data_IF_916593569765
#
_entry.id   IF_916593569765
#
_cell.length_a   1.000
_cell.length_b   1.000
_cell.length_c   1.000
_cell.angle_alpha   90.00
_cell.angle_beta   90.00
_cell.angle_gamma   90.00
#
_symmetry.space_group_name_H-M   'P 1'
#
loop_
_entity.id
_entity.type
_entity.pdbx_description
1 polymer ?
#
# COMPACT_ATOMS: atom_id res chain seq x y z
N UNK A 1 45.04 10.31 55.04
CA UNK A 1 44.59 11.15 53.80
C UNK A 1 43.33 10.31 53.12
N UNK A 2 42.41 11.03 52.87
CA UNK A 2 41.43 10.98 52.10
C UNK A 2 41.55 10.12 51.10
N UNK A 3 40.61 9.40 50.18
CA UNK A 3 40.07 9.51 49.13
C UNK A 3 39.30 7.92 49.20
N UNK A 4 37.51 8.15 49.86
CA UNK A 4 36.09 8.22 48.72
C UNK A 4 36.20 6.98 47.78
N UNK A 5 35.42 5.98 47.91
CA UNK A 5 35.07 5.05 46.98
C UNK A 5 33.57 4.85 47.15
N UNK A 6 32.83 5.76 47.07
CA UNK A 6 31.34 5.86 47.10
C UNK A 6 30.95 5.60 45.61
N UNK A 7 31.50 5.25 44.33
CA UNK A 7 31.13 5.54 43.16
C UNK A 7 31.03 4.17 42.28
N UNK A 8 31.06 3.02 43.16
CA UNK A 8 30.65 1.40 41.67
C UNK A 8 29.62 0.98 41.60
N UNK A 9 28.10 1.87 42.13
CA UNK A 9 26.88 1.02 42.08
C UNK A 9 26.23 1.64 40.74
N UNK A 10 26.45 3.10 39.82
CA UNK A 10 25.63 3.79 39.17
C UNK A 10 26.01 3.18 37.22
N UNK A 11 27.36 2.24 37.08
CA UNK A 11 27.67 2.21 35.54
C UNK A 11 26.95 1.21 34.91
N UNK A 12 25.93 -0.06 35.56
CA UNK A 12 26.01 -1.23 35.03
C UNK A 12 24.61 -1.15 34.51
N UNK A 13 23.87 0.06 34.26
CA UNK A 13 22.25 0.26 33.93
C UNK A 13 22.04 0.61 32.85
N UNK A 14 23.22 1.55 31.88
CA UNK A 14 23.06 2.22 30.79
C UNK A 14 22.92 1.45 29.13
N UNK A 15 23.11 0.28 28.96
CA UNK A 15 23.91 -0.12 27.82
C UNK A 15 22.35 -0.91 26.86
N UNK A 16 21.61 -0.81 27.38
CA UNK A 16 19.81 -1.74 26.63
C UNK A 16 19.26 -0.86 25.63
N UNK A 17 19.86 0.24 25.59
CA UNK A 17 18.89 0.98 24.24
C UNK A 17 19.49 1.69 22.80
N UNK A 18 20.23 0.43 22.25
CA UNK A 18 21.00 0.48 20.95
C UNK A 18 19.96 -0.29 19.80
N UNK A 19 18.72 -1.02 19.70
CA UNK A 19 18.68 -1.22 18.86
C UNK A 19 17.15 -0.59 17.65
N UNK A 20 16.99 0.40 18.05
CA UNK A 20 16.41 1.02 17.26
C UNK A 20 16.80 2.03 16.26
N UNK A 21 17.78 1.48 15.64
CA UNK A 21 18.64 2.02 14.28
C UNK A 21 17.53 1.61 12.98
N UNK A 22 16.57 2.11 12.88
CA UNK A 22 15.99 1.54 11.69
C UNK A 22 17.39 1.54 10.65
N UNK A 23 17.74 0.64 10.06
CA UNK A 23 18.52 0.51 8.93
C UNK A 23 17.89 1.28 7.58
N UNK A 24 18.94 2.72 7.56
CA UNK A 24 18.43 3.11 6.14
C UNK A 24 18.85 2.73 4.90
N UNK A 25 18.35 1.30 4.40
CA UNK A 25 18.51 0.50 3.52
C UNK A 25 18.70 1.65 2.57
N UNK A 26 19.99 1.95 1.77
CA UNK A 26 20.51 2.81 0.60
C UNK A 26 19.93 2.12 -0.28
N UNK A 27 19.02 3.07 -1.75
CA UNK A 27 18.94 2.54 -2.19
C UNK A 27 19.44 2.64 -3.57
N UNK A 28 19.41 0.90 -3.87
CA UNK A 28 20.12 0.69 -5.26
C UNK A 28 19.86 1.65 -6.77
N UNK A 29 20.76 1.79 -7.29
CA UNK A 29 20.63 2.42 -8.31
C UNK A 29 19.40 2.39 -8.96
N UNK A 30 18.29 3.05 -9.30
CA UNK A 30 17.12 2.19 -10.04
C UNK A 30 16.91 1.55 -11.55
N UNK A 31 17.27 0.46 -11.27
CA UNK A 31 17.27 -0.29 -12.96
C UNK A 31 16.26 0.52 -13.61
N UNK A 32 16.98 0.54 -15.13
CA UNK A 32 16.39 1.29 -16.47
C UNK A 32 15.61 0.19 -16.69
N UNK A 33 14.44 0.65 -16.42
CA UNK A 33 12.97 -0.15 -17.10
C UNK A 33 11.63 0.60 -15.52
N UNK A 34 10.40 0.25 -16.09
CA UNK A 34 9.59 0.31 -15.62
C UNK A 34 9.71 0.12 -14.14
N UNK A 35 9.55 0.74 -12.67
CA UNK A 35 9.35 0.45 -11.51
C UNK A 35 8.83 -0.89 -11.13
N UNK A 36 9.42 -1.66 -10.06
CA UNK A 36 8.52 -2.54 -9.59
C UNK A 36 7.18 -2.12 -9.22
N UNK A 37 7.10 -1.14 -8.73
CA UNK A 37 5.96 -0.52 -8.31
C UNK A 37 4.97 -0.13 -9.52
N UNK A 38 5.02 0.28 -10.15
CA UNK A 38 4.86 0.67 -12.11
C UNK A 38 4.03 -0.67 -12.30
N UNK A 39 4.92 -1.71 -12.54
CA UNK A 39 4.72 -2.75 -13.18
C UNK A 39 3.77 -3.68 -12.05
N UNK A 40 4.01 -3.78 -11.13
CA UNK A 40 2.77 -4.51 -10.24
C UNK A 40 1.10 -3.31 -10.49
N UNK A 41 1.73 -2.08 -10.09
CA UNK A 41 0.23 -1.68 -10.24
C UNK A 41 -0.76 -0.92 -11.69
N UNK A 42 0.21 -0.80 -12.80
CA UNK A 42 -0.55 -1.48 -14.15
C UNK A 42 -1.58 -2.76 -13.83
N UNK A 43 -0.71 -4.00 -13.75
CA UNK A 43 -1.39 -5.28 -13.53
C UNK A 43 -2.90 -5.31 -12.35
N UNK A 44 -2.46 -4.63 -11.78
CA UNK A 44 -3.47 -4.67 -10.31
C UNK A 44 -4.75 -3.89 -10.75
N UNK A 45 -4.09 -2.56 -11.50
CA UNK A 45 -5.46 -1.81 -12.00
C UNK A 45 -5.93 -2.20 -13.26
N UNK A 46 -5.41 -3.00 -14.32
CA UNK A 46 -6.38 -3.53 -15.06
C UNK A 46 -7.11 -4.85 -14.45
N UNK A 47 -6.57 -5.32 -14.02
CA UNK A 47 -7.77 -6.31 -13.21
C UNK A 47 -8.77 -6.08 -12.74
N UNK A 48 -8.57 -4.39 -11.80
CA UNK A 48 -9.31 -3.95 -10.76
C UNK A 48 -10.54 -3.40 -11.93
N UNK A 49 -9.84 -2.82 -13.30
CA UNK A 49 -10.74 -2.49 -14.31
C UNK A 49 -11.75 -3.37 -15.02
N UNK A 50 -11.51 -4.57 -15.30
CA UNK A 50 -12.13 -5.09 -15.72
C UNK A 50 -12.98 -6.02 -14.55
N UNK A 51 -12.86 -6.19 -13.37
CA UNK A 51 -13.22 -7.42 -12.77
C UNK A 51 -14.35 -6.26 -11.52
N UNK A 52 -13.97 -4.92 -11.45
CA UNK A 52 -14.95 -4.09 -10.42
C UNK A 52 -15.53 -3.63 -11.53
N UNK A 53 -15.42 -2.57 -12.50
CA UNK A 53 -16.10 -1.60 -13.53
C UNK A 53 -16.62 -2.82 -14.57
N UNK A 54 -15.46 -2.61 -15.73
CA UNK A 54 -16.07 -3.47 -16.91
C UNK A 54 -16.80 -4.95 -16.77
N UNK A 55 -16.90 -5.37 -16.23
CA UNK A 55 -17.77 -6.45 -15.60
C UNK A 55 -19.11 -6.20 -14.85
N UNK A 56 -19.18 -4.72 -14.69
CA UNK A 56 -20.68 -4.32 -13.87
C UNK A 56 -20.73 -5.16 -12.44
N UNK A 57 -19.45 -5.46 -11.53
CA UNK A 57 -20.10 -5.82 -10.18
C UNK A 57 -20.81 -4.99 -9.36
N UNK A 58 -21.56 -5.56 -8.83
CA UNK A 58 -22.49 -5.24 -7.67
C UNK A 58 -22.34 -4.21 -6.85
N UNK A 59 -20.99 -4.66 -6.04
CA UNK A 59 -20.43 -3.66 -5.04
C UNK A 59 -19.64 -2.31 -5.05
N UNK A 60 -19.61 -2.53 -6.38
CA UNK A 60 -18.69 -1.35 -7.22
C UNK A 60 -19.27 -0.37 -8.44
N UNK A 61 -21.05 -0.51 -8.13
CA UNK A 61 -21.90 0.03 -8.97
C UNK A 61 -21.99 1.66 -8.75
N UNK A 62 -21.99 1.81 -7.44
CA UNK A 62 -22.22 3.45 -7.13
C UNK A 62 -20.81 3.76 -7.19
N UNK A 63 -19.63 3.23 -7.54
CA UNK A 63 -18.81 4.18 -7.80
C UNK A 63 -18.05 3.97 -9.27
N UNK A 64 -16.46 4.77 -9.33
CA UNK A 64 -15.59 4.76 -10.40
C UNK A 64 -14.62 4.74 -10.20
N UNK A 65 -13.68 4.28 -11.24
CA UNK A 65 -12.05 4.54 -10.59
C UNK A 65 -11.89 5.31 -11.44
N UNK A 66 -10.64 6.07 -10.69
CA UNK A 66 -9.99 7.03 -11.33
C UNK A 66 -8.36 6.95 -11.17
N UNK A 67 -7.47 6.28 -12.36
CA UNK A 67 -6.52 6.40 -12.47
C UNK A 67 -5.54 7.18 -12.45
N UNK A 68 -4.74 7.22 -11.30
CA UNK A 68 -3.31 7.92 -11.31
C UNK A 68 -1.80 7.04 -10.98
N UNK A 69 -1.89 6.16 -12.62
CA UNK A 69 -0.44 5.67 -12.41
C UNK A 69 0.64 6.35 -12.79
N UNK A 70 0.59 7.59 -12.84
CA UNK A 70 1.77 8.04 -13.49
C UNK A 70 1.57 9.33 -13.00
N UNK A 71 0.99 9.66 -11.35
CA UNK A 71 1.13 10.29 -10.35
C UNK A 71 2.58 11.22 -10.40
N UNK A 72 2.35 12.13 -10.50
CA UNK A 72 3.46 13.11 -9.97
C UNK A 72 4.38 13.16 -8.87
N UNK A 73 4.07 12.32 -8.13
CA UNK A 73 4.55 12.06 -6.45
C UNK A 73 5.43 10.96 -6.65
N UNK A 74 5.55 10.38 -7.89
CA UNK A 74 6.27 8.76 -7.50
C UNK A 74 6.32 7.96 -6.98
N UNK A 75 4.82 7.80 -7.10
CA UNK A 75 3.57 6.00 -5.73
C UNK A 75 2.22 5.98 -6.84
N UNK A 76 2.92 5.07 -8.08
CA UNK A 76 1.55 4.80 -8.49
C UNK A 76 0.19 4.46 -7.88
N UNK A 77 -0.81 4.25 -7.91
CA UNK A 77 -2.03 4.58 -7.64
C UNK A 77 -3.21 4.54 -8.85
N UNK A 78 -4.07 4.07 -7.93
CA UNK A 78 -5.64 4.29 -8.49
C UNK A 78 -6.56 4.54 -7.13
N UNK A 79 -7.53 5.13 -7.49
CA UNK A 79 -8.87 5.76 -6.41
C UNK A 79 -9.92 5.04 -7.19
N UNK A 80 -10.65 4.54 -6.09
CA UNK A 80 -12.07 4.38 -6.06
C UNK A 80 -12.80 5.45 -5.66
N UNK A 81 -13.44 6.32 -6.32
CA UNK A 81 -14.67 7.36 -5.95
C UNK A 81 -15.93 7.15 -5.99
N UNK A 82 -16.74 7.99 -5.70
CA UNK A 82 -18.53 7.96 -5.69
C UNK A 82 -18.68 8.79 -7.17
N UNK A 83 -19.75 7.67 -7.70
CA UNK A 83 -19.74 7.77 -9.13
C UNK A 83 -19.94 9.07 -9.26
N UNK A 84 -21.07 9.88 -8.69
CA UNK A 84 -21.62 10.82 -8.23
C UNK A 84 -20.65 12.56 -8.29
N UNK A 85 -20.02 12.14 -7.73
CA UNK A 85 -18.51 12.72 -6.88
C UNK A 85 -17.03 12.45 -7.75
N UNK A 86 -16.73 12.42 -8.40
CA UNK A 86 -15.43 11.78 -9.43
C UNK A 86 -14.46 12.62 -8.73
N UNK A 87 -14.29 13.98 -8.39
CA UNK A 87 -13.45 14.75 -7.56
C UNK A 87 -13.46 14.87 -6.28
N UNK A 88 -14.31 14.30 -5.61
CA UNK A 88 -14.23 14.12 -4.51
C UNK A 88 -13.40 13.34 -3.38
N UNK A 89 -13.68 13.33 -2.04
CA UNK A 89 -12.69 12.40 -1.34
C UNK A 89 -12.87 10.54 -1.78
N UNK A 90 -11.65 9.97 -1.84
CA UNK A 90 -11.82 8.76 -2.11
C UNK A 90 -12.51 7.92 -1.19
N UNK A 91 -13.10 7.00 -1.73
CA UNK A 91 -13.52 5.46 -1.01
C UNK A 91 -12.90 4.17 -0.94
N UNK A 92 -11.79 4.18 -1.42
CA UNK A 92 -10.88 3.58 -1.81
C UNK A 92 -9.21 3.83 -2.44
N UNK A 93 -8.36 3.71 -1.95
CA UNK A 93 -6.96 4.17 -2.53
C UNK A 93 -6.20 2.74 -2.53
N UNK A 94 -5.71 2.40 -3.60
CA UNK A 94 -4.91 1.27 -4.11
C UNK A 94 -3.53 1.94 -4.90
N UNK A 95 -2.66 1.70 -3.72
CA UNK A 95 -0.96 2.42 -4.17
C UNK A 95 -0.06 1.01 -3.88
N UNK A 96 0.90 1.34 -4.27
CA UNK A 96 2.43 1.03 -4.54
C UNK A 96 2.89 1.03 -3.14
N UNK A 97 3.67 0.37 -2.50
CA UNK A 97 4.64 0.53 -1.03
C UNK A 97 5.78 1.25 -1.70
N UNK A 98 5.93 2.87 -1.94
CA UNK A 98 7.55 3.43 -2.41
C UNK A 98 7.37 2.80 -3.88
N UNK A 99 8.84 2.06 -4.09
CA UNK A 99 8.94 1.48 -5.33
C UNK A 99 9.08 0.26 -5.06
N UNK A 100 8.38 -0.09 -4.26
CA UNK A 100 8.07 -2.12 -4.78
C UNK A 100 6.92 -2.31 -5.19
N UNK A 101 6.67 -3.93 -5.90
CA UNK A 101 5.76 -4.60 -5.58
C UNK A 101 4.79 -4.85 -4.66
N UNK A 102 4.87 -4.06 -3.63
CA UNK A 102 4.03 -4.76 -2.30
C UNK A 102 2.80 -3.53 -2.60
N UNK A 103 1.33 -3.59 -2.16
CA UNK A 103 0.98 -3.10 -2.37
C UNK A 103 -0.10 -2.63 -1.69
N UNK A 104 -0.44 -1.47 -1.20
CA UNK A 104 -1.38 -0.66 0.43
C UNK A 104 -2.80 -0.68 -0.48
N UNK A 105 -3.59 -0.79 0.69
CA UNK A 105 -5.11 -0.53 0.59
C UNK A 105 -5.75 0.19 1.69
N UNK A 106 -6.37 1.63 1.32
CA UNK A 106 -6.68 2.75 2.35
C UNK A 106 -8.26 3.02 1.92
N UNK A 107 -8.66 3.67 2.97
CA UNK A 107 -10.29 3.82 3.02
C UNK A 107 -11.41 3.05 3.53
N UNK A 108 -12.71 4.09 3.45
CA UNK A 108 -14.01 3.56 4.28
C UNK A 108 -14.61 2.58 3.40
N UNK A 109 -14.17 2.23 2.44
CA UNK A 109 -14.52 0.80 1.75
C UNK A 109 -14.34 -0.56 2.11
N UNK A 110 -12.87 -0.47 2.83
CA UNK A 110 -12.35 -1.48 3.81
C UNK A 110 -13.01 -1.72 5.07
N UNK A 111 -13.43 -1.06 5.56
CA UNK A 111 -14.59 -1.54 6.23
C UNK A 111 -16.23 -1.85 6.47
N UNK A 112 -16.31 -1.80 5.38
CA UNK A 112 -17.39 -2.62 4.54
C UNK A 112 -17.52 -4.37 4.63
N UNK A 113 -18.87 -4.71 3.64
CA UNK A 113 -18.97 -6.07 4.04
C UNK A 113 -18.03 -6.54 2.83
N UNK A 114 -18.09 -5.51 1.43
CA UNK A 114 -16.62 -6.03 0.57
C UNK A 114 -15.22 -5.70 0.94
N UNK A 115 -14.72 -5.43 2.20
CA UNK A 115 -13.94 -5.29 2.02
C UNK A 115 -12.86 -6.31 2.55
N UNK A 116 -13.25 -7.70 3.15
CA UNK A 116 -12.42 -8.92 2.17
C UNK A 116 -12.52 -9.30 1.54
N UNK A 117 -12.89 -8.72 0.53
CA UNK A 117 -13.02 -9.43 -1.05
C UNK A 117 -12.20 -8.25 -2.13
N UNK A 118 -12.35 -6.91 -1.23
CA UNK A 118 -11.45 -6.18 -2.15
C UNK A 118 -10.11 -6.29 -1.77
N UNK A 119 -9.65 -6.92 -0.08
CA UNK A 119 -8.00 -7.49 -0.26
C UNK A 119 -7.56 -9.04 -1.01
N UNK A 120 -8.67 -9.52 -1.02
CA UNK A 120 -8.46 -11.11 -1.41
C UNK A 120 -8.35 -10.79 -3.19
N UNK A 121 -8.78 -10.06 -3.64
CA UNK A 121 -8.98 -9.43 -5.00
C UNK A 121 -7.22 -8.73 -5.56
N UNK A 122 -7.23 -7.80 -4.65
CA UNK A 122 -6.02 -7.46 -4.65
C UNK A 122 -4.97 -8.43 -4.55
N UNK A 123 -4.65 -9.47 -3.22
CA UNK A 123 -3.62 -10.03 -3.29
C UNK A 123 -3.29 -11.24 -4.45
N UNK A 124 -4.43 -11.87 -4.88
CA UNK A 124 -4.67 -12.49 -6.37
C UNK A 124 -4.32 -11.47 -7.27
N UNK A 125 -4.62 -10.50 -7.58
CA UNK A 125 -3.89 -9.63 -8.96
C UNK A 125 -2.81 -9.29 -8.74
N UNK A 126 -2.21 -9.14 -7.48
CA UNK A 126 -0.54 -8.31 -7.41
C UNK A 126 0.38 -10.12 -7.17
N UNK A 127 -0.35 -11.58 -7.04
CA UNK A 127 0.44 -12.79 -7.64
C UNK A 127 0.42 -12.86 -8.75
N UNK A 128 -0.18 -12.30 -9.73
CA UNK A 128 -0.39 -12.54 -11.18
C UNK A 128 -1.62 -13.05 -11.98
N UNK A 129 -2.77 -13.55 -10.96
CA UNK A 129 -3.96 -14.01 -11.14
C UNK A 129 -4.70 -12.76 -11.81
N UNK A 130 -4.36 -12.27 -12.55
CA UNK A 130 -6.15 -11.41 -13.03
C UNK A 130 -7.59 -12.13 -13.60
N UNK A 131 -8.02 -13.12 -12.64
CA UNK A 131 -8.71 -13.94 -12.83
C UNK A 131 -9.78 -12.75 -11.81
N UNK A 132 -11.29 -13.14 -12.53
CA UNK A 132 -12.17 -12.16 -11.27
C UNK A 132 -12.40 -13.05 -10.26
N UNK A 133 -12.79 -12.50 -8.94
CA UNK A 133 -12.89 -13.53 -8.19
C UNK A 133 -14.76 -13.92 -8.01
N UNK A 134 -14.99 -14.08 -6.92
CA UNK A 134 -16.32 -14.54 -6.67
C UNK A 134 -17.21 -13.06 -6.53
N UNK A 135 -18.07 -12.68 -7.46
CA UNK A 135 -19.00 -11.05 -6.98
C UNK A 135 -19.91 -11.59 -5.29
N UNK A 136 -19.36 -10.41 -4.81
CA UNK A 136 -20.35 -10.34 -3.29
C UNK A 136 -22.05 -10.38 -3.46
#
# INVERSE_FOLDING_TARGET
MRVKFTFVAVLAALVSLSACQSEKQTPAPAPTGKSAALRSMEQVAIAAHKCWFASKDPAFRNYRMANELNSFTGTPRFLVVPAKNYGGLPALVVQARGNSSQVETFGPLLSQSVGSRINADIARWRSGDAGCGIAA
#
